data_IF_650157866217
#
_entry.id   IF_650157866217
#
_cell.length_a   1.000
_cell.length_b   1.000
_cell.length_c   1.000
_cell.angle_alpha   90.00
_cell.angle_beta   90.00
_cell.angle_gamma   90.00
#
_symmetry.space_group_name_H-M   'P 1'
#
loop_
_entity.id
_entity.type
_entity.pdbx_description
1 polymer ?
#
# COMPACT_ATOMS: atom_id res chain seq x y z
N UNK A 1 -0.35 -2.07 -3.91
CA UNK A 1 0.56 -2.78 -3.19
C UNK A 1 1.90 -3.15 -3.37
N UNK A 2 2.46 -2.85 -1.91
CA UNK A 2 3.94 -2.81 -1.78
C UNK A 2 3.57 -4.83 -1.04
N UNK A 3 4.96 -5.45 -1.33
CA UNK A 3 4.92 -6.38 -0.42
C UNK A 3 5.44 -5.63 0.90
N UNK A 4 4.06 -6.95 1.37
CA UNK A 4 3.89 -6.77 3.22
C UNK A 4 5.45 -6.61 4.04
N UNK A 5 6.64 -6.97 4.31
CA UNK A 5 7.54 -6.65 4.44
C UNK A 5 8.38 -5.32 4.25
N UNK A 6 8.35 -4.89 2.96
CA UNK A 6 8.95 -3.45 2.90
C UNK A 6 8.39 -2.60 3.27
N UNK A 7 6.75 -2.47 2.89
CA UNK A 7 5.53 -1.90 3.91
C UNK A 7 5.38 -1.67 4.95
N UNK A 8 5.91 -2.51 6.02
CA UNK A 8 5.82 -2.57 7.40
C UNK A 8 6.97 -1.71 7.74
N UNK A 9 8.31 -2.06 7.32
CA UNK A 9 9.40 -1.73 7.28
C UNK A 9 8.96 0.18 7.33
N UNK A 10 8.58 0.17 6.00
CA UNK A 10 8.40 1.96 5.68
C UNK A 10 7.55 2.70 6.65
N UNK A 11 6.53 1.76 7.03
CA UNK A 11 5.48 2.60 7.96
C UNK A 11 6.08 2.88 9.45
N UNK A 12 6.70 1.64 9.96
CA UNK A 12 7.78 1.56 11.48
C UNK A 12 8.68 2.87 11.38
N UNK A 13 9.53 2.66 10.31
CA UNK A 13 10.56 3.75 10.33
C UNK A 13 9.46 5.20 9.92
N UNK A 14 8.50 5.67 9.81
CA UNK A 14 7.81 6.84 9.40
C UNK A 14 7.00 7.04 10.75
N UNK A 15 6.55 6.62 11.70
CA UNK A 15 5.80 6.41 12.73
C UNK A 15 6.65 6.74 13.83
N UNK A 16 6.92 8.27 14.21
CA UNK A 16 8.40 7.90 15.35
C UNK A 16 7.58 7.46 16.74
N UNK A 17 6.44 7.54 16.92
CA UNK A 17 6.22 7.18 18.31
C UNK A 17 6.25 5.71 18.47
N UNK A 18 5.74 5.01 17.59
CA UNK A 18 6.09 3.45 17.65
C UNK A 18 7.55 3.09 17.67
N UNK A 19 8.08 3.98 16.57
CA UNK A 19 9.91 3.65 16.37
C UNK A 19 10.76 4.46 17.85
N UNK A 20 10.10 5.17 18.39
CA UNK A 20 10.59 5.16 19.74
C UNK A 20 10.49 4.40 20.84
N UNK A 21 8.81 4.22 21.11
CA UNK A 21 8.52 3.36 21.96
C UNK A 21 9.16 1.77 21.79
N UNK A 22 8.91 1.44 20.57
CA UNK A 22 9.75 -0.11 20.06
C UNK A 22 10.68 -0.50 19.99
N UNK A 23 11.55 0.66 19.52
CA UNK A 23 12.95 0.72 19.34
C UNK A 23 13.49 -0.27 17.70
N UNK A 24 12.81 -1.41 17.77
CA UNK A 24 12.65 -2.66 16.50
C UNK A 24 11.48 -3.19 15.78
N UNK A 25 11.54 -3.17 14.96
CA UNK A 25 10.07 -3.97 14.52
C UNK A 25 9.47 -4.94 15.23
N UNK A 26 10.84 -5.67 14.82
CA UNK A 26 10.72 -7.45 15.97
C UNK A 26 9.95 -7.12 17.40
N UNK A 27 10.30 -5.99 17.95
CA UNK A 27 9.59 -6.28 19.60
C UNK A 27 8.22 -5.47 18.97
N UNK A 28 8.34 -4.54 18.22
CA UNK A 28 6.58 -3.97 18.02
C UNK A 28 5.49 -5.86 17.57
N UNK A 29 6.04 -6.41 16.78
CA UNK A 29 5.63 -7.33 16.27
C UNK A 29 5.34 -8.30 17.90
N UNK A 30 6.03 -8.94 18.20
CA UNK A 30 6.06 -9.25 19.89
C UNK A 30 5.31 -8.50 20.49
N UNK A 31 4.89 -7.30 20.96
CA UNK A 31 4.25 -6.42 21.43
C UNK A 31 2.49 -6.81 20.76
N UNK A 32 2.31 -6.71 19.46
CA UNK A 32 1.28 -6.86 19.15
C UNK A 32 0.43 -8.43 18.81
N UNK A 33 1.60 -9.31 18.93
CA UNK A 33 1.28 -10.78 19.39
C UNK A 33 0.64 -10.96 20.60
N UNK A 34 1.40 -10.59 21.38
CA UNK A 34 0.91 -10.46 23.01
C UNK A 34 -0.28 -9.83 23.59
N UNK A 35 -0.73 -9.25 22.57
CA UNK A 35 -1.94 -8.04 22.84
C UNK A 35 -1.94 -7.29 24.00
N UNK A 36 -0.38 -6.85 24.49
CA UNK A 36 0.12 -6.13 25.34
C UNK A 36 0.03 -4.38 24.76
N UNK A 37 0.07 -3.80 25.31
CA UNK A 37 0.20 -2.21 25.14
C UNK A 37 0.04 -1.62 23.39
N UNK A 38 -0.33 -2.11 22.73
CA UNK A 38 -0.24 -1.76 21.22
C UNK A 38 -1.94 -1.54 21.30
N UNK A 39 -2.11 -0.51 20.86
CA UNK A 39 -3.58 0.01 20.77
C UNK A 39 -4.05 -0.97 19.12
N UNK A 40 -5.37 -1.27 19.36
CA UNK A 40 -6.12 -1.90 18.20
C UNK A 40 -5.85 -1.83 16.89
N UNK A 41 -5.79 -0.49 16.63
CA UNK A 41 -5.79 0.20 15.38
C UNK A 41 -4.30 0.40 15.02
N UNK A 42 -3.23 0.44 16.09
CA UNK A 42 -2.12 0.51 15.83
C UNK A 42 -1.88 -0.91 15.36
N UNK A 43 -2.25 -2.34 15.65
CA UNK A 43 -2.39 -3.49 14.95
C UNK A 43 -2.68 -3.23 14.03
N UNK A 44 -4.04 -2.90 14.06
CA UNK A 44 -4.25 -3.04 12.64
C UNK A 44 -3.60 -2.50 11.17
N UNK A 45 -3.04 -1.37 11.25
CA UNK A 45 -2.41 -0.34 10.58
C UNK A 45 -1.09 -0.66 10.18
N UNK A 46 -0.02 -1.98 10.72
CA UNK A 46 0.58 -2.62 10.51
C UNK A 46 0.63 -4.26 10.12
N UNK A 47 -0.12 -5.02 10.54
CA UNK A 47 -0.30 -6.28 10.61
C UNK A 47 -1.30 -6.70 9.76
N UNK A 48 -1.46 -7.41 8.62
CA UNK A 48 -2.70 -7.62 7.72
C UNK A 48 -3.49 -6.38 7.52
N UNK A 49 -2.82 -5.36 7.09
CA UNK A 49 -3.57 -3.91 6.92
C UNK A 49 -4.05 -3.73 5.50
N UNK A 50 -3.68 -4.13 4.60
CA UNK A 50 -4.28 -4.85 3.42
C UNK A 50 -5.68 -5.29 3.34
N UNK A 51 -5.23 -6.22 3.87
CA UNK A 51 -6.62 -7.18 4.35
C UNK A 51 -7.84 -6.45 5.15
N UNK A 52 -7.16 -5.68 5.73
CA UNK A 52 -8.31 -4.88 6.74
C UNK A 52 -9.13 -3.95 6.26
N UNK A 53 -7.93 -2.86 5.18
CA UNK A 53 -8.80 -2.13 4.84
C UNK A 53 -9.61 -2.73 3.35
N UNK A 54 -8.99 -3.68 2.90
CA UNK A 54 -9.91 -4.25 2.11
C UNK A 54 -11.45 -4.99 1.91
N UNK A 55 -11.07 -5.18 3.13
CA UNK A 55 -12.30 -6.09 3.92
C UNK A 55 -13.62 -5.10 3.74
N UNK A 56 -13.52 -3.82 4.32
CA UNK A 56 -13.99 -2.77 3.93
C UNK A 56 -15.33 -2.81 5.95
N UNK A 57 -14.61 -3.83 6.35
CA UNK A 57 -15.31 -4.56 7.57
C UNK A 57 -15.02 -3.48 8.94
N UNK A 58 -16.20 -3.12 9.58
CA UNK A 58 -15.90 -2.61 10.83
C UNK A 58 -14.50 -2.51 12.08
N UNK A 59 -14.33 -1.46 12.54
CA UNK A 59 -12.84 -1.21 12.91
C UNK A 59 -12.92 -2.10 14.44
N UNK A 60 -13.73 -3.13 14.66
CA UNK A 60 -13.86 -4.13 15.42
C UNK A 60 -13.79 -5.23 14.98
N UNK A 61 -13.34 -5.63 13.45
CA UNK A 61 -13.33 -7.01 12.89
C UNK A 61 -11.62 -6.37 12.61
N UNK A 62 -10.60 -7.03 13.34
CA UNK A 62 -9.14 -7.23 13.75
C UNK A 62 -8.53 -8.35 12.81
N UNK A 63 -7.91 -8.23 11.93
CA UNK A 63 -6.99 -9.31 10.96
C UNK A 63 -5.62 -9.10 11.86
N UNK A 64 -4.93 -8.43 12.97
CA UNK A 64 -4.00 -8.29 12.75
C UNK A 64 -3.15 -9.29 13.89
N UNK A 65 -4.13 -9.95 14.47
CA UNK A 65 -4.05 -11.72 15.18
C UNK A 65 -4.21 -12.69 14.62
N UNK A 66 -4.16 -12.97 13.54
CA UNK A 66 -4.17 -14.32 12.77
C UNK A 66 -2.90 -14.95 12.84
N UNK A 67 -2.62 -15.74 13.25
CA UNK A 67 -2.03 -16.63 13.83
C UNK A 67 -1.88 -17.39 12.99
N UNK A 68 -2.66 -18.29 12.41
CA UNK A 68 -2.40 -19.91 11.92
C UNK A 68 -2.77 -19.84 10.59
N UNK A 69 -2.11 -20.56 9.83
CA UNK A 69 -1.93 -20.34 8.47
C UNK A 69 -3.03 -20.33 7.82
N UNK A 70 -3.68 -21.58 8.45
CA UNK A 70 -5.10 -22.09 7.87
C UNK A 70 -6.10 -20.84 7.78
N UNK A 71 -6.20 -20.41 8.48
CA UNK A 71 -7.61 -19.02 9.16
C UNK A 71 -6.75 -18.25 7.71
N UNK A 72 -5.43 -17.85 8.00
CA UNK A 72 -4.82 -16.95 7.16
C UNK A 72 -5.60 -17.05 5.27
N UNK A 73 -5.28 -18.33 4.85
CA UNK A 73 -5.70 -18.91 3.89
C UNK A 73 -7.21 -19.05 3.18
N UNK A 74 -7.94 -19.08 4.77
CA UNK A 74 -9.28 -18.99 4.50
C UNK A 74 -9.96 -17.40 4.70
N UNK A 75 -9.53 -16.85 4.90
CA UNK A 75 -9.66 -15.08 4.87
C UNK A 75 -9.22 -14.60 3.61
N UNK A 76 -8.05 -15.13 3.54
CA UNK A 76 -7.13 -14.91 1.96
C UNK A 76 -8.29 -15.18 1.00
N UNK A 77 -8.66 -16.08 0.18
CA UNK A 77 -9.65 -16.67 -0.34
C UNK A 77 -11.18 -16.25 -0.64
N UNK A 78 -11.46 -15.76 0.63
CA UNK A 78 -12.66 -14.92 0.86
C UNK A 78 -12.74 -13.46 0.51
N UNK A 79 -11.36 -12.98 0.60
CA UNK A 79 -11.46 -11.71 0.46
C UNK A 79 -10.99 -11.52 -1.00
N UNK A 80 -9.90 -12.47 -1.60
CA UNK A 80 -10.06 -12.35 -2.83
C UNK A 80 -10.85 -12.52 -3.59
N UNK A 81 -11.90 -13.54 -3.16
CA UNK A 81 -13.19 -13.99 -4.19
C UNK A 81 -14.51 -12.51 -3.92
N UNK A 82 -14.22 -11.88 -3.11
CA UNK A 82 -14.97 -10.82 -2.87
C UNK A 82 -14.49 -9.89 -3.85
N UNK A 83 -13.19 -9.31 -3.98
CA UNK A 83 -12.40 -8.48 -4.71
C UNK A 83 -12.57 -8.63 -6.21
N UNK A 84 -12.55 -9.80 -6.40
CA UNK A 84 -12.99 -10.27 -7.95
C UNK A 84 -14.23 -9.94 -8.74
N UNK A 85 -15.00 -10.06 -7.44
CA UNK A 85 -16.49 -10.39 -7.87
C UNK A 85 -16.79 -8.41 -8.03
N UNK A 86 -15.94 -7.74 -7.21
CA UNK A 86 -16.16 -6.48 -7.60
C UNK A 86 -15.73 -5.67 -9.00
N UNK A 87 -14.60 -6.71 -9.51
CA UNK A 87 -14.05 -6.20 -10.62
C UNK A 87 -12.57 -5.73 -10.01
N UNK A 88 -11.71 -5.65 -9.01
CA UNK A 88 -10.75 -5.00 -8.50
C UNK A 88 -9.41 -5.46 -9.00
N UNK A 89 -8.75 -3.72 -9.47
CA UNK A 89 -7.63 -4.33 -10.57
C UNK A 89 -6.67 -3.97 -9.63
N UNK A 90 -5.78 -4.71 -9.10
CA UNK A 90 -4.53 -4.51 -8.17
C UNK A 90 -3.02 -4.00 -8.80
N UNK A 91 -2.51 -2.87 -8.11
CA UNK A 91 -1.45 -2.34 -8.83
C UNK A 91 -0.15 -2.30 -7.77
N UNK A 92 0.84 -2.73 -8.37
CA UNK A 92 2.26 -3.03 -7.57
C UNK A 92 3.33 -1.91 -7.15
N UNK A 93 3.23 -1.16 -6.13
CA UNK A 93 4.41 -0.33 -5.76
C UNK A 93 6.26 -0.39 -6.17
N UNK A 94 6.06 -2.00 -6.52
CA UNK A 94 7.66 -1.99 -6.71
C UNK A 94 7.74 -2.13 -8.20
N UNK A 95 6.37 -2.17 -8.80
CA UNK A 95 6.44 -2.48 -9.96
C UNK A 95 5.50 -0.83 -11.00
N UNK A 96 5.47 0.21 -10.14
CA UNK A 96 5.13 1.31 -10.77
C UNK A 96 4.68 1.58 -11.84
N UNK A 97 6.12 1.86 -12.51
CA UNK A 97 5.88 2.08 -14.14
C UNK A 97 4.67 1.21 -14.77
N UNK A 98 4.69 -0.47 -14.59
CA UNK A 98 3.97 -1.18 -15.22
C UNK A 98 2.21 -1.31 -14.58
N UNK A 99 2.48 -0.54 -13.38
CA UNK A 99 0.94 -0.53 -12.73
C UNK A 99 0.50 0.49 -13.45
N UNK A 100 1.11 1.69 -13.80
CA UNK A 100 0.58 2.80 -14.65
C UNK A 100 0.37 2.59 -15.70
N UNK A 101 0.73 1.52 -16.26
CA UNK A 101 0.74 0.95 -18.33
C UNK A 101 -0.45 0.77 -18.10
N UNK A 102 -0.96 -0.39 -16.89
CA UNK A 102 -1.30 -1.54 -16.73
C UNK A 102 -3.58 0.01 -16.91
N UNK A 103 -3.12 0.65 -15.62
CA UNK A 103 -4.02 1.22 -15.29
C UNK A 103 -4.50 2.24 -16.33
N UNK A 104 -3.40 2.91 -16.88
CA UNK A 104 -4.04 3.83 -18.71
C UNK A 104 -4.69 2.83 -19.75
N UNK A 105 -4.24 1.51 -19.78
CA UNK A 105 -4.78 0.98 -20.86
C UNK A 105 -6.01 0.28 -20.26
N UNK A 106 -6.56 0.07 -18.95
CA UNK A 106 -8.06 -0.49 -18.68
C UNK A 106 -8.50 0.89 -18.53
N UNK A 107 -8.25 2.22 -18.23
CA UNK A 107 -8.96 3.16 -18.27
C UNK A 107 -9.30 3.98 -19.64
N UNK A 108 -8.83 3.64 -20.55
CA UNK A 108 -8.22 3.97 -21.99
C UNK A 108 -7.31 5.46 -21.82
N UNK A 109 -6.78 6.14 -21.16
CA UNK A 109 -6.08 7.03 -20.76
C UNK A 109 -5.22 6.79 -22.12
N UNK A 110 -4.71 8.39 -22.43
CA UNK A 110 -3.64 8.22 -23.54
C UNK A 110 -1.98 8.93 -21.91
N UNK A 111 -1.21 8.17 -22.76
CA UNK A 111 0.16 8.14 -21.66
C UNK A 111 0.61 9.98 -21.71
N UNK A 112 0.32 10.40 -23.01
CA UNK A 112 0.70 11.76 -22.93
C UNK A 112 -0.39 12.29 -21.90
N UNK A 113 -1.87 12.30 -21.80
CA UNK A 113 -2.43 12.83 -21.01
C UNK A 113 -2.18 13.54 -19.54
N UNK A 114 -1.49 12.09 -18.71
CA UNK A 114 -1.49 11.65 -17.69
C UNK A 114 -0.31 12.66 -16.90
N UNK A 115 -0.47 13.58 -16.05
CA UNK A 115 1.00 14.83 -15.38
C UNK A 115 0.92 14.16 -14.14
N UNK A 116 2.30 13.46 -13.87
CA UNK A 116 2.58 13.50 -12.96
C UNK A 116 3.41 14.17 -11.92
N UNK A 117 2.79 14.56 -10.49
CA UNK A 117 3.61 15.52 -9.88
C UNK A 117 4.52 14.61 -9.02
N UNK A 118 5.98 15.23 -9.44
CA UNK A 118 6.54 14.47 -8.57
C UNK A 118 6.83 15.57 -7.15
N UNK A 119 6.98 15.15 -5.76
CA UNK A 119 6.98 15.77 -4.68
C UNK A 119 8.12 14.97 -4.13
N UNK A 120 9.17 14.55 -4.71
CA UNK A 120 10.65 13.99 -4.50
C UNK A 120 11.51 14.29 -3.83
N UNK A 121 11.46 15.71 -3.37
CA UNK A 121 11.93 16.39 -2.30
C UNK A 121 12.07 15.59 -0.93
N UNK A 122 11.23 14.26 -0.45
CA UNK A 122 11.01 13.56 0.50
C UNK A 122 11.54 11.77 0.68
N UNK A 123 12.39 12.22 -0.64
CA UNK A 123 12.68 10.68 -1.01
C UNK A 123 14.16 9.93 -0.83
N UNK A 124 15.03 11.64 -1.11
CA UNK A 124 16.52 11.50 -1.29
C UNK A 124 17.18 10.99 -0.10
N UNK A 125 16.38 11.62 1.37
CA UNK A 125 17.34 11.04 2.59
C UNK A 125 16.87 10.44 3.43
N UNK A 126 16.18 9.36 3.24
CA UNK A 126 15.77 8.25 4.37
C UNK A 126 16.88 7.37 4.09
N UNK A 127 17.74 7.19 5.04
CA UNK A 127 18.61 5.75 5.08
C UNK A 127 17.45 4.73 5.15
N UNK A 128 16.89 3.35 4.36
CA UNK A 128 16.44 2.86 4.19
C UNK A 128 16.93 1.99 5.05
N UNK A 129 16.43 1.70 6.15
CA UNK A 129 16.28 1.24 7.59
C UNK A 129 15.67 0.05 6.62
N UNK A 130 16.46 -0.94 5.87
CA UNK A 130 15.65 -2.55 5.76
C UNK A 130 16.05 -3.53 6.76
N UNK A 131 14.86 -3.87 6.87
CA UNK A 131 14.56 -5.69 7.54
C UNK A 131 15.94 -6.67 6.80
N UNK A 132 16.84 -6.64 7.06
CA UNK A 132 18.06 -7.32 6.61
C UNK A 132 18.39 -8.39 7.14
N UNK A 133 17.56 -8.79 8.15
CA UNK A 133 17.88 -10.30 8.77
C UNK A 133 16.84 -11.13 8.42
N UNK A 134 16.82 -12.33 8.21
CA UNK A 134 15.93 -13.64 8.36
C UNK A 134 14.83 -13.21 9.72
N UNK A 135 15.29 -13.43 10.74
CA UNK A 135 14.36 -12.77 11.68
C UNK A 135 13.84 -11.68 11.78
N UNK A 136 14.15 -10.82 11.22
CA UNK A 136 12.87 -10.06 11.32
C UNK A 136 11.97 -9.92 10.58
N UNK A 137 12.20 -9.99 9.18
CA UNK A 137 11.42 -10.78 8.32
C UNK A 137 10.31 -11.71 8.34
N UNK A 138 10.91 -13.39 8.92
CA UNK A 138 9.77 -13.99 9.58
C UNK A 138 8.91 -13.11 10.64
N UNK A 139 9.74 -12.17 11.66
CA UNK A 139 8.46 -11.84 12.54
C UNK A 139 7.57 -11.22 11.90
N UNK A 140 8.34 -10.51 11.09
CA UNK A 140 7.00 -9.05 10.30
C UNK A 140 6.03 -10.04 9.61
N UNK A 141 6.42 -11.38 8.53
CA UNK A 141 5.36 -12.53 8.09
C UNK A 141 4.28 -12.77 8.93
N UNK A 142 5.29 -13.45 10.62
CA UNK A 142 4.37 -13.93 11.60
C UNK A 142 3.10 -12.96 11.75
N UNK A 143 3.04 -11.65 11.07
CA UNK A 143 1.48 -11.06 11.59
C UNK A 143 0.92 -10.36 10.29
N UNK A 144 1.14 -10.36 9.01
CA UNK A 144 1.05 -10.62 7.81
C UNK A 144 1.01 -11.34 7.19
N UNK A 145 0.24 -12.41 7.43
CA UNK A 145 0.05 -13.71 6.64
C UNK A 145 -0.62 -13.30 5.62
N UNK A 146 -2.06 -13.10 5.82
CA UNK A 146 -3.11 -12.88 4.72
C UNK A 146 -2.77 -11.71 3.92
N UNK A 147 -2.12 -10.40 4.67
CA UNK A 147 -0.90 -9.54 3.28
C UNK A 147 -0.32 -10.67 2.40
N UNK A 148 0.64 -11.49 2.84
CA UNK A 148 1.48 -12.05 2.29
C UNK A 148 1.02 -12.94 1.35
N UNK A 149 0.07 -13.54 1.63
CA UNK A 149 -1.05 -14.65 0.46
C UNK A 149 -1.38 -13.79 -0.62
N UNK A 150 -2.29 -12.81 0.07
CA UNK A 150 -2.55 -12.29 -0.93
C UNK A 150 -1.67 -10.99 -2.08
N UNK A 151 -0.46 -10.44 -1.62
CA UNK A 151 0.32 -10.31 -2.77
C UNK A 151 1.18 -11.24 -3.10
N UNK A 152 1.05 -12.95 -2.74
CA UNK A 152 1.72 -13.68 -3.60
C UNK A 152 0.60 -14.15 -4.70
N UNK A 153 -0.53 -14.16 -4.58
CA UNK A 153 -2.00 -14.00 -5.66
C UNK A 153 -1.69 -13.81 -6.68
N UNK A 154 -1.73 -12.37 -6.24
CA UNK A 154 -2.01 -10.87 -7.07
C UNK A 154 -0.78 -10.88 -8.32
N UNK A 155 0.88 -11.48 -7.44
CA UNK A 155 1.62 -11.04 -8.67
C UNK A 155 1.31 -12.06 -9.62
N UNK A 156 1.43 -13.22 -10.30
CA UNK A 156 1.07 -13.90 -11.47
C UNK A 156 -0.40 -13.07 -12.21
N UNK A 157 -1.66 -12.86 -11.46
CA UNK A 157 -2.62 -11.97 -12.11
C UNK A 157 -2.31 -10.85 -12.72
N UNK A 158 -1.13 -10.14 -12.16
CA UNK A 158 -0.89 -8.86 -12.65
C UNK A 158 0.14 -8.99 -13.87
N UNK A 159 0.68 -10.22 -13.82
CA UNK A 159 1.69 -10.33 -15.23
C UNK A 159 0.85 -10.75 -16.12
N UNK A 160 -0.01 -11.60 -15.87
CA UNK A 160 -0.78 -12.23 -17.22
C UNK A 160 -2.09 -10.46 -17.58
N UNK A 161 -2.53 -10.02 -16.59
CA UNK A 161 -3.23 -8.81 -17.07
C UNK A 161 -2.35 -7.40 -17.51
N UNK A 162 -1.09 -7.50 -17.68
CA UNK A 162 -0.08 -6.82 -18.29
C UNK A 162 0.27 -7.58 -19.36
N UNK A 163 0.44 -8.77 -19.69
CA UNK A 163 0.31 -9.24 -20.73
C UNK A 163 -0.48 -9.40 -22.08
N UNK A 164 -1.31 -8.39 -21.15
CA UNK A 164 -2.76 -8.09 -22.48
C UNK A 164 -2.50 -6.60 -22.68
N UNK A 165 -1.93 -5.70 -22.63
CA UNK A 165 -1.64 -4.66 -22.73
C UNK A 165 -0.76 -4.57 -24.26
N UNK A 166 -1.30 -4.33 -25.32
CA UNK A 166 -0.44 -3.64 -26.43
C UNK A 166 0.61 -3.54 -26.48
N UNK A 167 1.46 -3.58 -26.51
CA UNK A 167 3.28 -3.19 -26.52
C UNK A 167 3.58 -2.47 -25.49
N UNK A 168 3.41 -3.65 -24.25
CA UNK A 168 3.17 -3.14 -22.89
C UNK A 168 4.99 -2.45 -22.46
N UNK A 169 6.26 -3.01 -23.20
CA UNK A 169 7.43 -2.29 -22.92
C UNK A 169 7.47 -1.22 -23.51
N UNK A 170 7.01 -1.07 -24.91
CA UNK A 170 7.66 0.10 -25.41
C UNK A 170 6.86 1.46 -24.32
N UNK A 171 5.74 1.26 -24.27
CA UNK A 171 4.91 1.93 -23.03
C UNK A 171 5.24 2.57 -22.08
N UNK A 172 5.66 1.37 -21.42
CA UNK A 172 6.46 1.21 -20.28
C UNK A 172 7.76 2.41 -20.24
N UNK A 173 8.77 2.16 -21.57
CA UNK A 173 9.75 3.04 -21.67
C UNK A 173 9.62 4.15 -22.19
N UNK A 174 8.41 4.62 -22.72
CA UNK A 174 7.50 6.21 -22.73
C UNK A 174 7.28 6.74 -22.05
N UNK A 175 6.56 5.45 -20.68
CA UNK A 175 6.46 6.10 -19.14
C UNK A 175 7.13 6.98 -18.66
N UNK A 176 8.49 6.02 -18.55
CA UNK A 176 9.69 5.91 -17.90
C UNK A 176 9.95 7.48 -18.06
N UNK A 177 10.59 7.43 -19.68
CA UNK A 177 11.23 8.92 -20.29
C UNK A 177 10.64 10.26 -20.14
N UNK A 178 9.00 10.22 -19.65
CA UNK A 178 8.20 11.10 -19.24
C UNK A 178 8.38 11.29 -18.20
N UNK A 179 8.63 10.42 -17.14
CA UNK A 179 8.75 10.45 -15.66
C UNK A 179 10.07 11.04 -15.67
N UNK A 180 10.66 10.88 -16.16
CA UNK A 180 12.52 11.31 -16.10
C UNK A 180 12.57 12.92 -16.68
N UNK A 181 11.55 13.29 -17.73
CA UNK A 181 12.18 14.76 -17.83
C UNK A 181 11.42 15.65 -17.25
N UNK A 182 10.02 15.44 -16.40
CA UNK A 182 10.08 16.29 -16.17
C UNK A 182 9.98 17.04 -14.19
N UNK A 183 11.18 16.56 -13.84
CA UNK A 183 11.40 17.04 -12.56
C UNK A 183 11.86 18.42 -12.58
N UNK A 184 11.56 19.47 -13.25
CA UNK A 184 11.75 20.54 -13.14
C UNK A 184 10.83 21.56 -13.24
N UNK A 185 10.47 21.82 -12.03
CA UNK A 185 9.34 23.11 -11.32
C UNK A 185 8.62 22.56 -10.50
N UNK A 186 8.40 24.01 -8.88
CA UNK A 186 7.49 24.12 -7.88
C UNK A 186 5.74 23.97 -8.08
N UNK A 187 5.47 22.65 -8.15
CA UNK A 187 4.38 22.38 -8.05
C UNK A 187 3.66 22.05 -6.81
N UNK A 188 4.01 22.81 -5.38
CA UNK A 188 3.17 22.17 -4.48
C UNK A 188 1.43 22.39 -4.38
N UNK A 189 0.86 21.38 -4.63
CA UNK A 189 -0.53 21.29 -4.80
C UNK A 189 -0.73 19.73 -4.97
N UNK A 190 -1.13 19.24 -3.74
CA UNK A 190 -0.80 17.31 -3.21
C UNK A 190 -2.76 17.00 -3.93
N UNK A 191 -3.40 17.65 -4.66
CA UNK A 191 -4.50 17.87 -4.70
C UNK A 191 -5.29 18.91 -6.06
N UNK A 192 -6.22 18.33 -6.62
CA UNK A 192 -6.95 19.14 -7.34
C UNK A 192 -7.57 19.87 -6.25
N UNK A 193 -7.13 21.81 -6.95
CA UNK A 193 -7.94 22.90 -6.06
C UNK A 193 -9.11 23.20 -5.64
N UNK A 194 -10.04 21.84 -5.67
CA UNK A 194 -10.95 22.45 -5.38
C UNK A 194 -11.18 21.41 -4.17
N UNK A 195 -10.46 20.83 -3.59
CA UNK A 195 -10.34 19.99 -2.46
C UNK A 195 -9.31 21.02 -1.26
N UNK A 196 -9.71 22.41 -0.67
CA UNK A 196 -9.40 22.56 0.81
C UNK A 196 -10.06 22.11 1.70
N UNK A 197 -9.42 21.23 2.33
CA UNK A 197 -10.17 20.53 3.84
C UNK A 197 -8.85 21.50 4.13
N UNK A 198 -9.64 22.34 5.33
CA UNK A 198 -8.81 22.67 6.91
C UNK A 198 -8.11 22.06 7.40
N UNK A 199 -6.91 21.86 7.71
CA UNK A 199 -5.59 20.71 8.36
C UNK A 199 -6.61 20.62 9.66
N UNK A 200 -7.52 20.01 10.01
CA UNK A 200 -8.26 19.85 11.26
C UNK A 200 -7.83 18.02 11.51
N UNK A 201 -7.45 17.67 12.24
CA UNK A 201 -7.07 16.53 12.45
C UNK A 201 -8.36 15.65 12.45
N UNK A 202 -8.96 14.88 11.64
CA UNK A 202 -9.97 13.91 11.43
C UNK A 202 -9.14 12.31 12.15
N UNK A 203 -9.92 12.11 13.49
CA UNK A 203 -9.84 11.00 13.96
C UNK A 203 -10.03 9.47 12.97
N UNK A 204 -10.46 9.25 11.95
CA UNK A 204 -10.91 8.56 11.05
C UNK A 204 -10.48 8.91 9.90
N UNK A 205 -9.70 7.98 8.65
CA UNK A 205 -9.38 8.25 7.58
C UNK A 205 -10.34 8.41 6.31
N UNK A 206 -11.77 8.21 6.93
CA UNK A 206 -12.83 8.55 5.97
C UNK A 206 -13.30 9.36 5.10
N UNK A 207 -12.01 11.06 4.92
CA UNK A 207 -12.13 11.65 4.08
C UNK A 207 -11.22 11.63 2.56
N UNK A 208 -10.73 10.78 2.52
CA UNK A 208 -9.71 10.25 2.01
C UNK A 208 -10.17 10.47 -0.15
N UNK A 209 -11.55 10.05 0.23
CA UNK A 209 -11.97 9.63 -1.21
C UNK A 209 -13.42 11.01 -1.33
N UNK A 210 -13.68 11.70 -0.83
CA UNK A 210 -14.76 12.41 -0.78
C UNK A 210 -14.30 13.37 -1.62
N UNK A 211 -14.43 13.73 -2.78
CA UNK A 211 -14.92 14.79 -3.56
C UNK A 211 -16.40 15.28 -3.46
N UNK A 212 -16.79 15.79 -2.28
CA UNK A 212 -18.38 16.30 -2.48
C UNK A 212 -18.44 17.62 -3.02
N UNK A 213 -19.19 17.89 -4.46
CA UNK A 213 -19.77 18.56 -4.65
C UNK A 213 -20.65 19.82 -3.73
N UNK A 214 -20.21 20.29 -3.16
CA UNK A 214 -21.13 21.48 -2.67
C UNK A 214 -21.07 23.07 -2.93
N UNK A 215 -21.96 23.36 -3.32
CA UNK A 215 -22.23 24.51 -3.96
C UNK A 215 -22.49 25.27 -2.57
#
# INVERSE_FOLDING_TARGET
>A
LREPVSRFVSLFNFVRTIQTKFRTAENFVAAVKSRKSVKVNDANAFCNNMAWVLSGEPIEKTFAYVDSLEEAATIESQLFGELEARGFTMLLSDRMAESMVLLMHKMRWDIKSVRFSDTSDRIQNRKTYLCQSESCRTAILSCNRVDQLLWQRYQPIFREQLSQVPEADNRINEFLKQWRSKSTGPWMRKYPGNCFQTNTPDPRFRKLHMCGNSK
#
